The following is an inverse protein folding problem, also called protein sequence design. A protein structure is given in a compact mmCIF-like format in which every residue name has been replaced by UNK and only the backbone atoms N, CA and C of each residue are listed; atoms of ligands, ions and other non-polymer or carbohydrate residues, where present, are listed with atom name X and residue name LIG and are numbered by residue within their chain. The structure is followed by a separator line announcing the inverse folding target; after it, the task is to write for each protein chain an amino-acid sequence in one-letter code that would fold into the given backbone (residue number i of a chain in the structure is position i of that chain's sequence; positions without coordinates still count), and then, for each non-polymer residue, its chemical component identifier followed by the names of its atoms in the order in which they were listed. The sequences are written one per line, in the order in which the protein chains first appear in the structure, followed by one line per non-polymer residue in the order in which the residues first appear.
data_IF_356652581970
#
_entry.id   IF_356652581970
#
_cell.length_a   1.000
_cell.length_b   1.000
_cell.length_c   1.000
_cell.angle_alpha   90.00
_cell.angle_beta   90.00
_cell.angle_gamma   90.00
#
_symmetry.space_group_name_H-M   'P 1'
#
loop_
_entity.id
_entity.type
_entity.pdbx_description
1 polymer ?
#
# COMPACT_ATOMS: atom_id res chain seq x y z
N UNK A 1 -47.56 -14.62 -23.07
CA UNK A 1 -48.11 -13.88 -21.32
C UNK A 1 -47.80 -13.15 -20.82
N UNK A 2 -49.39 -12.79 -20.38
CA UNK A 2 -49.10 -11.63 -19.47
C UNK A 2 -48.68 -10.70 -18.49
N UNK A 3 -47.82 -10.02 -18.97
CA UNK A 3 -47.13 -8.43 -18.09
C UNK A 3 -48.26 -7.63 -17.18
N UNK A 4 -49.59 -7.82 -18.01
CA UNK A 4 -50.48 -6.91 -17.18
C UNK A 4 -51.23 -7.69 -15.85
N UNK A 5 -50.76 -9.55 -15.75
CA UNK A 5 -51.42 -10.29 -14.51
C UNK A 5 -50.11 -10.10 -13.16
N UNK A 6 -48.61 -10.51 -13.81
CA UNK A 6 -47.90 -9.67 -12.79
C UNK A 6 -47.80 -8.38 -12.31
N UNK A 7 -48.28 -7.69 -12.49
CA UNK A 7 -48.44 -6.19 -11.93
C UNK A 7 -49.56 -6.05 -11.15
N UNK A 8 -50.56 -6.73 -11.64
CA UNK A 8 -51.95 -6.09 -10.71
C UNK A 8 -51.84 -7.41 -9.88
N UNK A 9 -50.94 -8.37 -9.63
CA UNK A 9 -50.33 -9.18 -8.94
C UNK A 9 -49.48 -8.82 -7.49
N UNK A 10 -48.60 -8.04 -7.89
CA UNK A 10 -47.62 -7.34 -7.21
C UNK A 10 -48.47 -5.88 -6.63
N UNK A 11 -49.27 -5.63 -7.31
CA UNK A 11 -49.99 -4.16 -6.57
C UNK A 11 -51.23 -4.87 -5.78
N UNK A 12 -51.70 -6.42 -5.45
CA UNK A 12 -52.17 -6.81 -4.01
C UNK A 12 -51.52 -7.36 -3.15
N UNK A 13 -50.54 -7.50 -3.57
CA UNK A 13 -49.51 -8.03 -2.66
C UNK A 13 -49.40 -6.71 -1.40
N UNK A 14 -48.44 -5.92 -2.67
CA UNK A 14 -48.71 -4.67 -1.86
C UNK A 14 -49.89 -4.38 -0.50
N UNK A 15 -51.02 -4.35 -0.86
CA UNK A 15 -52.21 -4.05 -0.16
C UNK A 15 -52.21 -5.46 1.08
N UNK A 16 -51.85 -6.04 1.32
CA UNK A 16 -52.18 -7.27 2.12
C UNK A 16 -50.55 -7.06 3.03
N UNK A 17 -50.84 -6.54 4.75
CA UNK A 17 -49.70 -6.69 5.58
C UNK A 17 -48.69 -7.76 5.76
N UNK A 18 -49.13 -9.16 4.89
CA UNK A 18 -47.83 -9.69 5.09
C UNK A 18 -47.12 -9.73 3.94
N UNK A 19 -47.86 -9.18 2.65
CA UNK A 19 -46.73 -8.99 1.66
C UNK A 19 -46.08 -7.91 1.54
N UNK A 20 -46.47 -6.75 2.50
CA UNK A 20 -45.83 -5.65 2.51
C UNK A 20 -44.48 -5.93 3.13
N UNK A 21 -44.45 -6.53 4.79
CA UNK A 21 -43.34 -6.87 5.41
C UNK A 21 -42.36 -8.03 4.65
N UNK A 22 -43.05 -8.69 3.74
CA UNK A 22 -41.77 -9.81 2.95
C UNK A 22 -40.92 -9.11 2.22
N UNK A 23 -41.72 -7.69 1.54
CA UNK A 23 -41.40 -7.20 0.76
C UNK A 23 -39.64 -6.32 1.33
N UNK A 24 -40.40 -5.42 2.72
CA UNK A 24 -39.26 -4.79 3.18
C UNK A 24 -38.48 -5.92 3.79
N UNK A 25 -38.51 -6.61 4.14
CA UNK A 25 -37.29 -7.51 4.99
C UNK A 25 -36.45 -8.02 3.85
N UNK A 26 -37.28 -7.93 2.49
CA UNK A 26 -35.74 -8.52 0.83
C UNK A 26 -35.58 -7.21 0.73
N UNK A 27 -35.88 -5.86 1.22
CA UNK A 27 -34.86 -4.43 0.77
C UNK A 27 -33.84 -4.86 2.06
N UNK A 28 -34.01 -4.87 3.29
CA UNK A 28 -33.24 -5.08 4.42
C UNK A 28 -31.96 -6.02 3.89
N UNK A 29 -32.87 -6.98 3.42
CA UNK A 29 -31.73 -8.51 3.32
C UNK A 29 -30.32 -7.82 2.11
N UNK A 30 -31.15 -7.50 0.89
CA UNK A 30 -30.33 -6.81 -0.02
C UNK A 30 -29.31 -5.76 1.05
N UNK A 31 -29.70 -4.56 1.58
CA UNK A 31 -29.13 -3.40 1.74
C UNK A 31 -27.98 -4.36 2.79
N UNK A 32 -28.48 -5.44 3.63
CA UNK A 32 -27.26 -6.08 4.60
C UNK A 32 -26.00 -6.64 3.50
N UNK A 33 -26.32 -7.32 2.62
CA UNK A 33 -25.66 -8.07 1.83
C UNK A 33 -24.80 -6.92 1.09
N UNK A 34 -24.86 -5.69 1.08
CA UNK A 34 -23.93 -4.49 0.08
C UNK A 34 -23.22 -4.27 1.54
N UNK A 35 -23.67 -4.05 2.50
CA UNK A 35 -22.70 -3.60 4.01
C UNK A 35 -21.63 -4.56 3.71
N UNK A 36 -22.11 -6.05 3.90
CA UNK A 36 -21.29 -7.04 4.12
C UNK A 36 -20.17 -6.98 2.91
N UNK A 37 -20.56 -7.10 1.64
CA UNK A 37 -19.24 -6.98 0.44
C UNK A 37 -18.46 -5.41 0.90
N UNK A 38 -19.11 -4.40 1.06
CA UNK A 38 -18.05 -3.24 1.67
C UNK A 38 -16.93 -3.76 2.69
N UNK A 39 -17.84 -4.38 3.92
CA UNK A 39 -16.40 -4.34 4.99
C UNK A 39 -15.68 -5.70 4.45
N UNK A 40 -15.95 -6.28 3.82
CA UNK A 40 -14.98 -7.51 3.32
C UNK A 40 -13.78 -6.39 2.22
N UNK A 41 -14.06 -5.72 1.76
CA UNK A 41 -13.35 -5.06 0.91
C UNK A 41 -12.67 -3.94 1.64
N UNK A 42 -13.27 -3.41 2.40
CA UNK A 42 -12.56 -3.00 3.77
C UNK A 42 -10.83 -3.69 3.92
N UNK A 43 -11.80 -4.19 4.58
CA UNK A 43 -11.00 -5.21 5.46
C UNK A 43 -9.96 -5.71 4.51
N UNK A 44 -9.78 -6.17 3.35
CA UNK A 44 -8.67 -6.77 2.03
C UNK A 44 -7.93 -5.38 2.15
N UNK A 45 -8.34 -4.16 2.15
CA UNK A 45 -8.06 -3.01 1.98
C UNK A 45 -6.75 -2.58 2.94
N UNK A 46 -7.87 -2.87 4.61
CA UNK A 46 -6.54 -2.42 5.18
C UNK A 46 -5.62 -3.34 5.78
N UNK A 47 -6.07 -4.83 5.19
CA UNK A 47 -5.11 -5.69 6.13
C UNK A 47 -3.59 -5.50 4.44
N UNK A 48 -4.04 -5.42 3.52
CA UNK A 48 -3.07 -5.16 2.57
C UNK A 48 -2.06 -3.67 2.62
N UNK A 49 -2.56 -2.46 3.30
CA UNK A 49 -1.98 -1.53 3.86
C UNK A 49 -0.61 -1.76 5.05
N UNK A 50 -1.30 -2.90 5.58
CA UNK A 50 -0.80 -3.03 7.13
C UNK A 50 0.27 -4.23 6.70
N UNK A 51 0.45 -4.98 5.55
CA UNK A 51 1.55 -5.54 5.68
C UNK A 51 2.33 -5.21 4.63
N UNK A 52 1.97 -3.96 4.03
CA UNK A 52 3.38 -3.17 3.16
C UNK A 52 3.56 -2.22 3.80
N UNK A 53 3.04 -1.49 4.92
CA UNK A 53 3.55 -0.55 6.32
C UNK A 53 4.72 -1.62 6.98
N UNK A 54 4.30 -2.84 7.27
CA UNK A 54 4.82 -3.82 7.86
C UNK A 54 6.64 -4.10 6.74
N UNK A 55 5.92 -4.25 5.83
CA UNK A 55 7.26 -5.11 5.15
C UNK A 55 7.81 -3.88 4.71
N UNK A 56 7.61 -2.39 4.29
CA UNK A 56 8.24 -1.40 4.03
C UNK A 56 9.28 -1.02 5.35
N UNK A 57 8.77 -1.10 6.67
CA UNK A 57 9.45 -0.41 7.92
C UNK A 57 10.73 -1.66 8.24
N UNK A 58 10.48 -2.89 7.77
CA UNK A 58 11.49 -4.14 8.11
C UNK A 58 12.26 -4.06 7.10
N UNK A 59 12.39 -3.70 5.85
CA UNK A 59 12.99 -3.29 4.90
C UNK A 59 14.27 -2.07 5.01
N UNK A 60 13.76 -0.81 5.20
CA UNK A 60 14.15 0.27 5.77
C UNK A 60 15.39 -0.48 6.51
N UNK A 61 14.72 -1.00 7.88
CA UNK A 61 15.83 -1.34 9.22
C UNK A 61 17.02 -2.16 8.59
N UNK A 62 16.28 -3.00 7.70
CA UNK A 62 17.46 -4.35 7.19
C UNK A 62 18.45 -2.99 6.23
N UNK A 63 18.05 -2.24 5.74
CA UNK A 63 18.76 -1.28 4.68
C UNK A 63 19.87 -0.51 5.77
N UNK A 64 19.48 0.15 7.32
CA UNK A 64 20.02 0.51 7.71
C UNK A 64 21.08 -0.22 8.56
N UNK A 65 20.81 -1.13 8.78
CA UNK A 65 21.84 -2.36 9.67
C UNK A 65 23.09 -2.82 8.96
N UNK A 66 22.30 -3.23 7.66
CA UNK A 66 23.41 -3.40 6.51
C UNK A 66 25.15 -3.09 6.23
N UNK A 67 25.11 -1.70 6.58
CA UNK A 67 25.92 -0.36 6.84
C UNK A 67 27.10 -1.02 7.49
N UNK A 68 25.86 -1.10 8.70
CA UNK A 68 27.41 -2.33 10.01
C UNK A 68 28.06 -2.97 9.85
N UNK A 69 26.83 -4.17 9.07
CA UNK A 69 27.46 -5.47 9.15
C UNK A 69 28.57 -5.45 8.00
N UNK A 70 28.38 -4.97 6.70
CA UNK A 70 29.23 -5.03 5.72
C UNK A 70 29.94 -3.65 5.09
N UNK A 71 30.88 -3.67 6.16
CA UNK A 71 32.34 -2.73 5.87
C UNK A 71 31.78 -1.69 5.10
N UNK A 72 31.17 -0.74 5.85
CA UNK A 72 30.65 0.80 5.62
C UNK A 72 30.15 0.73 3.80
N UNK A 73 29.89 -0.33 3.48
CA UNK A 73 29.28 0.17 1.47
C UNK A 73 27.84 0.51 2.33
N UNK A 74 27.70 2.34 2.14
CA UNK A 74 26.51 2.51 1.98
C UNK A 74 25.75 2.85 0.38
N UNK A 75 26.87 2.55 -0.66
CA UNK A 75 25.73 2.20 -1.67
C UNK A 75 24.70 1.14 -2.37
N UNK A 76 23.88 1.66 -2.71
CA UNK A 76 22.45 0.25 -2.56
C UNK A 76 23.31 -0.21 -4.46
N UNK A 77 23.85 -1.20 -4.50
CA UNK A 77 23.37 -2.12 -6.09
C UNK A 77 22.02 -2.26 -6.89
N UNK A 78 22.41 -2.48 -7.81
CA UNK A 78 21.26 -3.20 -8.40
C UNK A 78 21.03 -4.52 -8.03
N UNK A 79 22.11 -5.58 -7.22
CA UNK A 79 21.87 -6.64 -6.85
C UNK A 79 21.50 -6.70 -5.46
N UNK A 80 21.56 -5.75 -4.69
CA UNK A 80 20.76 -5.12 -4.18
C UNK A 80 18.89 -5.06 -3.88
N UNK A 81 19.01 -4.10 -5.28
CA UNK A 81 17.65 -4.47 -5.43
C UNK A 81 16.47 -5.28 -5.69
N UNK A 82 17.68 -6.09 -6.52
CA UNK A 82 16.87 -7.74 -6.80
C UNK A 82 16.27 -8.61 -5.53
N UNK A 83 17.34 -8.49 -4.56
CA UNK A 83 17.17 -8.98 -3.29
C UNK A 83 16.33 -8.71 -2.84
N UNK A 84 16.30 -6.94 -2.48
CA UNK A 84 14.65 -6.47 -1.78
C UNK A 84 13.79 -6.43 -2.20
N UNK A 85 13.62 -6.71 -3.77
CA UNK A 85 12.05 -7.00 -4.60
C UNK A 85 11.73 -8.68 -3.70
N UNK A 86 12.36 -9.50 -3.78
CA UNK A 86 12.68 -10.73 -3.44
C UNK A 86 12.10 -11.02 -2.01
N UNK A 87 12.69 -10.03 -1.50
CA UNK A 87 12.22 -9.98 0.27
C UNK A 87 10.90 -9.20 0.58
N UNK A 88 10.94 -8.15 -0.27
CA UNK A 88 8.96 -7.86 -0.27
C UNK A 88 8.21 -8.62 -0.57
N UNK A 89 8.57 -9.30 -1.71
CA UNK A 89 7.62 -9.96 -2.25
C UNK A 89 7.00 -11.16 -0.87
N UNK A 90 8.47 -11.80 -0.62
CA UNK A 90 7.94 -12.61 0.35
C UNK A 90 7.57 -12.03 1.77
N UNK A 91 7.39 -11.07 2.15
CA UNK A 91 6.74 -10.27 3.26
C UNK A 91 5.64 -10.19 3.12
N UNK A 92 5.33 -9.32 1.90
CA UNK A 92 3.71 -9.13 1.58
C UNK A 92 3.12 -10.28 0.52
N UNK A 93 3.70 -11.46 0.25
CA UNK A 93 2.91 -12.32 -0.49
C UNK A 93 3.18 -13.74 0.32
N UNK A 94 4.01 -13.96 1.25
CA UNK A 94 4.57 -15.18 1.70
C UNK A 94 5.43 -15.88 0.25
N UNK A 95 5.84 -15.56 -0.10
CA UNK A 95 6.64 -16.33 -1.53
C UNK A 95 7.26 -15.32 -2.06
N UNK A 96 8.76 -15.32 -1.88
CA UNK A 96 9.74 -14.69 -2.78
C UNK A 96 10.09 -14.69 -4.48
N UNK A 97 9.21 -15.89 -4.92
CA UNK A 97 8.48 -15.97 -6.40
C UNK A 97 7.69 -15.85 -6.21
N UNK A 98 6.84 -14.94 -5.73
CA UNK A 98 5.42 -14.40 -6.62
C UNK A 98 5.02 -13.83 -7.85
N UNK A 99 4.11 -14.26 -8.80
CA UNK A 99 4.50 -13.74 -9.84
C UNK A 99 3.41 -12.48 -9.95
N UNK A 100 3.19 -12.09 -8.63
CA UNK A 100 2.34 -11.33 -8.67
C UNK A 100 2.93 -9.44 -8.20
N UNK A 101 2.52 -8.69 -9.30
CA UNK A 101 3.08 -7.62 -9.17
C UNK A 101 3.23 -6.74 -8.14
N UNK A 102 4.63 -6.50 -7.89
CA UNK A 102 5.03 -5.56 -6.69
C UNK A 102 6.24 -4.56 -7.17
N UNK A 103 6.08 -3.52 -6.67
CA UNK A 103 7.16 -2.63 -7.46
C UNK A 103 8.14 -2.19 -6.09
N UNK A 104 9.26 -1.61 -6.16
CA UNK A 104 9.88 -1.44 -5.01
C UNK A 104 10.62 -0.28 -5.38
N UNK A 105 10.81 1.07 -4.66
CA UNK A 105 11.96 1.85 -4.73
C UNK A 105 12.42 2.12 -3.62
N UNK A 106 13.88 2.04 -3.49
CA UNK A 106 14.94 1.84 -2.62
C UNK A 106 15.50 3.53 -2.91
N UNK A 107 15.43 4.37 -2.14
CA UNK A 107 16.35 5.90 -2.41
C UNK A 107 17.31 5.77 -1.08
N UNK A 108 18.39 6.57 -1.35
CA UNK A 108 19.35 6.97 -0.50
C UNK A 108 20.08 8.24 -0.27
N UNK A 109 20.33 9.22 0.63
CA UNK A 109 20.20 10.47 0.52
C UNK A 109 21.47 10.73 1.34
N UNK A 110 22.36 11.51 1.31
CA UNK A 110 23.61 12.16 1.60
C UNK A 110 23.92 13.62 1.00
N UNK A 111 24.83 14.31 2.57
CA UNK A 111 25.40 15.34 1.74
C UNK A 111 26.02 15.75 0.71
N UNK A 112 26.49 14.57 0.00
CA UNK A 112 27.27 14.95 -1.11
C UNK A 112 26.69 14.00 -2.12
N UNK A 113 25.49 12.60 -2.12
CA UNK A 113 25.40 11.81 -3.17
C UNK A 113 23.63 11.57 -2.92
N UNK A 114 23.13 11.35 -3.97
CA UNK A 114 21.66 10.86 -3.69
C UNK A 114 21.63 9.97 -4.91
N UNK A 115 20.94 8.86 -4.22
CA UNK A 115 20.58 7.59 -5.43
C UNK A 115 19.28 7.22 -5.28
N UNK A 116 18.57 6.78 -6.48
CA UNK A 116 17.54 6.13 -6.47
C UNK A 116 17.34 4.78 -7.17
N UNK A 117 17.04 3.87 -6.73
CA UNK A 117 16.62 2.57 -7.71
C UNK A 117 15.22 2.15 -7.82
N UNK A 118 14.54 1.76 -8.85
CA UNK A 118 15.53 1.67 -10.19
C UNK A 118 15.55 3.33 -10.59
N UNK A 119 16.68 3.52 -10.78
CA UNK A 119 17.35 4.81 -11.31
C UNK A 119 15.73 5.67 -12.47
N UNK A 120 14.86 5.23 -12.94
CA UNK A 120 13.89 5.94 -13.49
C UNK A 120 12.78 5.21 -12.90
N UNK A 121 12.14 5.73 -12.05
CA UNK A 121 11.10 5.61 -10.77
C UNK A 121 9.99 5.41 -12.44
N UNK A 122 9.41 3.96 -12.53
CA UNK A 122 8.23 3.96 -12.88
C UNK A 122 7.12 5.02 -12.24
N UNK A 123 6.50 5.37 -13.61
CA UNK A 123 5.50 6.40 -13.19
C UNK A 123 4.24 6.04 -12.14
N UNK A 124 4.55 4.64 -12.17
CA UNK A 124 3.56 4.25 -11.33
C UNK A 124 3.55 3.54 -9.42
N UNK A 125 4.86 3.92 -9.18
CA UNK A 125 5.28 3.72 -7.92
C UNK A 125 6.50 4.77 -7.74
N UNK A 126 5.99 5.85 -7.33
CA UNK A 126 6.59 6.79 -6.66
C UNK A 126 6.49 6.96 -5.01
N UNK A 127 7.26 7.81 -4.41
CA UNK A 127 7.12 7.64 -3.03
C UNK A 127 6.46 8.75 -2.70
N UNK A 128 5.90 9.04 -1.44
CA UNK A 128 5.13 10.06 -0.79
C UNK A 128 5.84 11.25 -0.94
N UNK A 129 6.81 11.69 -0.25
CA UNK A 129 7.57 12.53 0.30
C UNK A 129 9.16 11.78 -0.27
N UNK A 130 9.95 12.23 -1.52
CA UNK A 130 11.01 11.87 -1.84
C UNK A 130 11.98 12.53 -1.10
N UNK A 131 13.47 11.68 -0.68
CA UNK A 131 13.83 12.35 0.53
C UNK A 131 14.91 14.06 0.25
N UNK A 132 15.04 14.02 -0.53
CA UNK A 132 15.37 15.60 -0.73
C UNK A 132 14.92 16.66 0.07
N UNK A 133 13.48 16.51 0.11
CA UNK A 133 12.48 17.47 0.07
C UNK A 133 12.82 17.01 1.93
N UNK A 134 12.72 15.86 2.66
CA UNK A 134 13.00 15.55 3.68
C UNK A 134 14.62 15.54 4.97
N UNK A 135 15.08 15.99 3.77
CA UNK A 135 16.60 16.22 4.04
C UNK A 135 16.76 16.81 5.56
N UNK A 136 16.18 17.98 6.07
CA UNK A 136 15.92 18.57 7.19
C UNK A 136 15.58 17.42 8.15
N UNK A 137 15.20 16.23 7.76
CA UNK A 137 14.94 15.67 9.05
C UNK A 137 16.65 14.16 9.49
N UNK A 138 17.30 14.84 8.50
CA UNK A 138 18.58 14.24 9.04
C UNK A 138 19.62 14.75 9.81
N UNK A 139 19.63 14.50 10.79
CA UNK A 139 20.04 14.74 12.43
C UNK A 139 21.70 14.66 11.50
N UNK A 140 22.34 15.65 12.80
CA UNK A 140 23.83 16.22 12.66
C UNK A 140 24.88 15.17 13.47
N UNK A 141 25.73 14.64 13.21
CA UNK A 141 26.77 14.08 13.91
C UNK A 141 27.25 14.27 15.00
N UNK A 142 27.55 13.35 15.88
CA UNK A 142 28.03 13.77 17.15
C UNK A 142 29.28 14.51 17.22
N UNK A 143 30.16 13.60 16.57
CA UNK A 143 31.83 13.41 16.10
C UNK A 143 32.16 14.89 16.01
N UNK A 144 31.88 15.80 14.70
CA UNK A 144 32.26 16.97 14.73
C UNK A 144 31.19 18.32 14.35
N UNK A 145 30.04 17.70 14.46
CA UNK A 145 28.33 18.81 14.33
C UNK A 145 28.42 18.78 12.47
N UNK A 146 28.98 18.47 11.81
CA UNK A 146 29.44 18.78 10.72
C UNK A 146 28.74 18.02 9.02
N UNK A 147 28.77 17.26 9.96
CA UNK A 147 28.53 15.88 8.79
C UNK A 147 26.75 15.44 9.19
N UNK A 148 26.03 15.26 8.08
CA UNK A 148 24.37 14.98 8.37
C UNK A 148 24.90 13.39 8.54
N UNK A 149 23.85 12.69 8.60
CA UNK A 149 23.73 11.32 8.78
C UNK A 149 22.99 11.08 7.31
N UNK A 150 23.29 9.85 6.82
CA UNK A 150 22.37 9.50 5.54
C UNK A 150 21.19 8.83 5.87
N UNK A 151 20.32 9.17 4.68
CA UNK A 151 18.78 8.80 5.29
C UNK A 151 18.90 7.40 4.34
N UNK A 152 17.66 6.85 4.34
CA UNK A 152 17.63 5.69 3.78
C UNK A 152 15.70 5.62 3.23
N UNK A 153 15.21 5.45 2.65
CA UNK A 153 13.59 5.54 2.35
C UNK A 153 13.45 3.66 1.67
N UNK A 154 12.60 2.85 1.74
CA UNK A 154 11.85 2.07 0.98
C UNK A 154 10.20 2.49 0.74
N UNK A 155 10.08 2.31 -0.80
CA UNK A 155 8.72 2.40 -0.85
C UNK A 155 8.74 1.05 -1.91
N UNK A 156 7.21 0.48 -1.07
CA UNK A 156 6.69 -0.41 -1.68
C UNK A 156 5.37 -0.42 -2.25
N UNK A 157 4.81 -0.53 -3.80
CA UNK A 157 3.66 -0.72 -4.25
C UNK A 157 3.39 -1.74 -4.96
N UNK A 158 1.56 -1.95 -4.89
CA UNK A 158 1.15 -3.09 -5.07
C UNK A 158 0.03 -3.16 -5.14
N UNK A 159 -0.65 -3.20 -6.72
CA UNK A 159 -1.85 -3.42 -7.24
C UNK A 159 -3.01 -4.20 -6.00
N UNK A 160 -3.81 -3.49 -6.37
CA UNK A 160 -5.00 -3.99 -5.39
C UNK A 160 -6.66 -3.74 -6.11
N UNK A 161 -7.25 -4.79 -5.85
CA UNK A 161 -8.72 -4.88 -7.01
C UNK A 161 -9.72 -4.47 -5.87
N UNK A 162 -9.49 -3.56 -5.22
CA UNK A 162 -10.69 -2.90 -4.57
C UNK A 162 -11.82 -1.94 -5.33
N UNK A 163 -13.28 -2.08 -4.89
CA UNK A 163 -14.34 -1.74 -5.65
C UNK A 163 -14.66 0.01 -5.29
N UNK A 164 -14.00 -0.25 -3.81
CA UNK A 164 -14.48 1.37 -3.14
C UNK A 164 -13.24 1.83 -2.72
N UNK A 165 -12.26 1.79 -4.08
CA UNK A 165 -10.72 2.45 -3.57
C UNK A 165 -10.88 4.14 -3.56
N UNK A 166 -11.98 4.48 -4.60
CA UNK A 166 -12.36 5.78 -4.56
C UNK A 166 -12.78 6.72 -3.56
N UNK A 167 -13.50 5.78 -2.26
CA UNK A 167 -13.81 6.10 -1.02
C UNK A 167 -13.29 5.90 0.04
N UNK A 168 -12.40 4.94 -0.10
CA UNK A 168 -11.64 4.32 1.44
C UNK A 168 -10.37 4.64 1.26
N UNK A 169 -9.19 5.25 0.19
CA UNK A 169 -8.13 5.36 -0.19
C UNK A 169 -7.75 6.73 -0.34
N UNK A 170 -7.29 7.60 0.99
CA UNK A 170 -6.50 9.06 0.76
C UNK A 170 -5.02 8.66 -0.08
N UNK A 171 -4.77 10.29 -0.75
CA UNK A 171 -3.77 10.20 -1.55
C UNK A 171 -2.10 10.24 -1.53
N UNK A 172 -2.28 9.88 0.10
CA UNK A 172 -0.65 9.39 0.46
C UNK A 172 -0.89 8.11 0.46
N UNK A 173 -2.04 7.28 0.69
CA UNK A 173 -1.54 5.30 0.39
C UNK A 173 -1.98 4.98 -1.12
N UNK A 174 -1.82 5.79 -2.32
CA UNK A 174 -1.96 5.75 -3.39
C UNK A 174 -1.83 6.05 -4.54
N UNK A 175 -1.09 5.53 -5.23
CA UNK A 175 -0.22 5.98 -6.72
C UNK A 175 -0.57 5.19 -8.04
N UNK A 176 -1.53 6.03 -8.91
CA UNK A 176 -2.29 5.67 -10.23
C UNK A 176 -2.75 3.94 -9.97
N UNK A 177 -3.64 3.61 -9.12
CA UNK A 177 -4.51 2.39 -9.04
C UNK A 177 -3.51 1.83 -7.81
N UNK A 178 -2.34 2.00 -7.24
CA UNK A 178 -1.42 0.81 -6.54
C UNK A 178 -1.54 1.25 -5.21
N UNK A 179 -2.04 0.64 -4.01
CA UNK A 179 -1.09 0.89 -2.75
C UNK A 179 -0.01 1.41 -2.89
N UNK A 180 0.47 2.07 -1.59
CA UNK A 180 1.50 2.38 -1.49
C UNK A 180 2.26 2.81 -0.15
N UNK A 181 3.18 2.17 0.51
CA UNK A 181 3.29 2.44 1.57
C UNK A 181 5.15 3.11 1.36
N UNK A 182 5.53 4.06 1.92
CA UNK A 182 7.30 4.27 2.46
C UNK A 182 7.27 4.97 3.44
N UNK A 183 8.50 4.30 3.94
CA UNK A 183 9.26 3.81 5.35
C UNK A 183 10.36 4.55 5.08
N UNK A 184 10.79 5.51 5.86
CA UNK A 184 12.51 6.13 6.22
C UNK A 184 12.84 5.92 7.72
N UNK A 185 14.37 5.94 7.76
CA UNK A 185 15.29 5.85 8.36
C UNK A 185 16.05 6.50 8.38
N UNK A 186 17.25 6.42 9.54
CA UNK A 186 18.43 7.11 9.34
C UNK A 186 19.14 6.35 9.75
N UNK A 187 20.48 6.39 9.03
CA UNK A 187 21.90 5.76 9.36
C UNK A 187 22.13 5.81 10.35
N UNK A 188 22.89 4.74 10.97
CA UNK A 188 23.53 4.77 12.71
C UNK A 188 25.07 4.76 12.22
#
# INVERSE_FOLDING_TARGET
MNAQNFRSSILGFHKNKLGSVTIEFVFMLIFLTFIFAFLADLVILRSTTGKLDNASYSLVNILRERTQLYDRNYKITNEDYKQYEQLAKQLVFGDKNSSKPLKIVLEYWDQNEQMTLPATPENQCVPYRKLDTVSYLSPKSEINNERKIPLYQVTLCVETHSFFKAILLDKSSHSLGWLRSSSMSVAR
#
